data_IF_255283111194
#
_entry.id   IF_255283111194
#
_cell.length_a   1.000
_cell.length_b   1.000
_cell.length_c   1.000
_cell.angle_alpha   90.00
_cell.angle_beta   90.00
_cell.angle_gamma   90.00
#
_symmetry.space_group_name_H-M   'P 1'
#
loop_
_entity.id
_entity.type
_entity.pdbx_description
1 polymer ?
#
# COMPACT_ATOMS: atom_id res chain seq x y z
N UNK A 1 -3.82 -6.66 30.31
CA UNK A 1 -2.54 -5.91 30.52
C UNK A 1 -2.68 -5.43 28.90
N UNK A 2 -2.97 -4.09 28.91
CA UNK A 2 -2.56 -2.82 27.42
C UNK A 2 -1.14 -3.37 26.90
N UNK A 3 -1.11 -4.13 26.04
CA UNK A 3 0.05 -4.05 25.50
C UNK A 3 0.87 -2.68 25.12
N UNK A 4 1.69 -1.86 25.17
CA UNK A 4 1.93 -0.94 24.70
C UNK A 4 2.67 -0.43 23.38
N UNK A 5 2.27 -0.18 22.22
CA UNK A 5 2.92 -0.40 21.16
C UNK A 5 4.02 0.65 20.76
N UNK A 6 4.89 0.50 20.51
CA UNK A 6 5.95 1.58 19.73
C UNK A 6 6.03 2.09 18.85
N UNK A 7 5.67 3.49 19.15
CA UNK A 7 5.49 4.40 18.26
C UNK A 7 7.21 5.05 18.15
N UNK A 8 7.62 5.10 16.75
CA UNK A 8 8.89 5.71 17.01
C UNK A 8 8.57 7.24 15.78
N UNK A 9 8.91 8.04 16.03
CA UNK A 9 8.62 9.84 15.15
C UNK A 9 9.69 9.59 14.51
N UNK A 10 9.84 9.94 13.25
CA UNK A 10 10.83 10.41 12.45
C UNK A 10 10.87 11.61 11.49
N UNK A 11 10.54 12.50 12.25
CA UNK A 11 10.56 13.48 12.12
C UNK A 11 12.27 14.38 11.48
N UNK A 12 12.75 14.05 12.29
CA UNK A 12 13.96 14.65 12.70
C UNK A 12 14.89 13.73 11.03
N UNK A 13 14.82 12.78 10.86
CA UNK A 13 15.23 12.16 9.57
C UNK A 13 14.59 13.18 8.41
N UNK A 14 13.85 13.92 8.18
CA UNK A 14 13.16 13.99 7.16
C UNK A 14 13.83 15.61 6.75
N UNK A 15 14.14 16.33 8.38
CA UNK A 15 14.22 17.63 8.12
C UNK A 15 15.84 18.19 7.71
N UNK A 16 16.78 17.08 8.03
CA UNK A 16 18.25 17.59 7.85
C UNK A 16 19.24 16.19 7.62
N UNK A 17 18.57 15.11 7.17
CA UNK A 17 19.17 13.90 7.25
C UNK A 17 20.10 13.30 8.68
N UNK A 18 20.43 11.84 7.92
CA UNK A 18 20.64 10.97 8.86
C UNK A 18 22.06 11.02 9.60
N UNK A 19 22.33 12.53 9.61
CA UNK A 19 23.56 12.86 10.91
C UNK A 19 23.01 13.00 12.06
N UNK A 20 21.97 13.66 12.31
CA UNK A 20 21.20 13.96 13.83
C UNK A 20 21.41 13.57 14.67
N UNK A 21 21.46 13.28 15.72
CA UNK A 21 21.50 12.31 17.22
C UNK A 21 19.91 11.55 17.32
N UNK A 22 19.07 12.39 16.96
CA UNK A 22 17.46 12.20 16.78
C UNK A 22 17.63 11.22 15.83
N UNK A 23 17.91 11.64 14.54
CA UNK A 23 17.59 10.52 13.73
C UNK A 23 18.43 9.30 13.55
N UNK A 24 19.58 9.08 14.25
CA UNK A 24 20.13 8.01 14.62
C UNK A 24 19.34 7.04 15.97
N UNK A 25 18.71 8.10 16.63
CA UNK A 25 18.03 7.25 18.54
C UNK A 25 16.39 6.89 17.44
N UNK A 26 16.00 7.05 16.40
CA UNK A 26 14.92 6.75 15.53
C UNK A 26 15.39 5.51 14.74
N UNK A 27 16.05 5.49 14.37
CA UNK A 27 17.13 4.02 13.48
C UNK A 27 17.21 3.25 14.27
N UNK A 28 17.75 3.61 15.20
CA UNK A 28 18.18 2.50 16.30
C UNK A 28 16.67 2.00 16.72
N UNK A 29 16.13 3.03 17.53
CA UNK A 29 14.62 2.09 17.92
C UNK A 29 13.92 1.20 16.97
N UNK A 30 13.43 1.13 15.65
CA UNK A 30 13.73 0.95 14.61
C UNK A 30 14.07 -0.59 14.19
N UNK A 31 15.69 -0.68 14.92
CA UNK A 31 16.03 -1.99 14.42
C UNK A 31 15.85 -2.35 15.98
N UNK A 32 15.66 -2.14 16.96
CA UNK A 32 15.81 -3.01 18.35
C UNK A 32 14.36 -3.32 18.28
N UNK A 33 13.49 -2.77 17.73
CA UNK A 33 12.12 -3.41 17.52
C UNK A 33 11.86 -3.99 16.28
N UNK A 34 12.62 -4.47 15.35
CA UNK A 34 12.41 -4.84 14.24
C UNK A 34 11.73 -6.50 14.25
N UNK A 35 12.17 -7.22 15.12
CA UNK A 35 11.30 -8.21 15.86
C UNK A 35 9.95 -8.18 16.09
N UNK A 36 9.15 -7.08 16.32
CA UNK A 36 8.46 -6.44 17.11
C UNK A 36 7.34 -5.97 16.24
N UNK A 37 5.97 -5.19 16.44
CA UNK A 37 5.47 -4.42 15.53
C UNK A 37 5.35 -3.19 16.20
N UNK A 38 5.63 -2.19 15.88
CA UNK A 38 5.36 -0.66 15.76
C UNK A 38 5.42 0.04 15.30
N UNK A 39 4.58 1.49 15.14
CA UNK A 39 3.94 2.37 14.50
C UNK A 39 5.43 3.28 14.39
N UNK A 40 5.05 3.83 12.78
CA UNK A 40 5.94 4.53 12.31
C UNK A 40 5.20 6.25 12.10
N UNK A 41 5.68 7.35 12.91
CA UNK A 41 5.17 8.45 12.39
C UNK A 41 6.28 9.64 11.96
N UNK A 42 6.12 10.95 11.35
CA UNK A 42 6.91 11.85 10.77
C UNK A 42 7.30 11.24 9.51
N UNK A 43 6.40 10.81 8.61
CA UNK A 43 6.93 9.73 7.71
C UNK A 43 6.16 11.38 6.74
N UNK A 44 6.69 11.13 5.33
CA UNK A 44 6.44 11.57 3.84
C UNK A 44 5.01 10.82 3.38
N UNK A 45 4.18 9.71 3.98
CA UNK A 45 2.62 9.13 3.85
C UNK A 45 1.96 9.92 4.56
N UNK A 46 1.60 11.03 4.71
CA UNK A 46 0.59 12.51 5.47
C UNK A 46 -0.16 11.78 5.68
N UNK A 47 -1.19 11.97 6.81
CA UNK A 47 -2.94 11.96 6.81
C UNK A 47 -3.61 12.43 5.74
N UNK A 48 -3.45 13.18 4.77
CA UNK A 48 -4.04 13.50 3.69
C UNK A 48 -3.92 12.89 2.75
N UNK A 49 -2.53 12.03 2.81
CA UNK A 49 -2.99 10.75 1.17
C UNK A 49 -3.69 9.68 1.64
N UNK A 50 -3.46 8.99 3.07
CA UNK A 50 -3.82 8.15 3.71
C UNK A 50 -5.73 8.38 3.93
N UNK A 51 -5.90 9.25 4.03
CA UNK A 51 -7.50 9.84 3.90
C UNK A 51 -7.71 10.06 2.64
N UNK A 52 -7.11 10.59 1.41
CA UNK A 52 -7.22 10.73 0.07
C UNK A 52 -7.52 8.70 -0.58
N UNK A 53 -6.91 8.21 0.28
CA UNK A 53 -6.85 6.69 -0.30
C UNK A 53 -7.75 5.95 0.32
N UNK A 54 -8.06 6.26 1.60
CA UNK A 54 -8.97 6.10 2.38
C UNK A 54 -10.89 6.36 1.81
N UNK A 55 -11.27 7.43 1.35
CA UNK A 55 -12.04 8.01 0.88
C UNK A 55 -12.70 7.71 -0.45
N UNK A 56 -11.42 7.38 -1.15
CA UNK A 56 -11.34 6.91 -2.55
C UNK A 56 -12.21 5.09 -2.47
N UNK A 57 -11.20 4.16 -1.68
CA UNK A 57 -11.93 3.33 -1.56
C UNK A 57 -13.20 3.00 -0.80
N UNK A 58 -13.72 4.09 -0.02
CA UNK A 58 -14.95 3.87 0.18
C UNK A 58 -15.52 4.33 -0.81
N UNK A 59 -15.61 5.33 -0.98
CA UNK A 59 -16.42 5.85 -2.56
C UNK A 59 -16.54 4.51 -3.41
N UNK A 60 -15.65 4.06 -3.96
CA UNK A 60 -15.09 2.89 -4.79
C UNK A 60 -15.99 1.75 -4.59
N UNK A 61 -15.74 1.31 -3.77
CA UNK A 61 -15.74 -0.26 -2.90
C UNK A 61 -17.83 -0.36 -2.96
N UNK A 62 -18.39 0.51 -2.20
CA UNK A 62 -19.69 0.22 -2.77
C UNK A 62 -20.28 0.25 -3.74
N UNK A 63 -19.09 0.77 -5.04
CA UNK A 63 -19.96 0.66 -6.61
C UNK A 63 -19.46 -0.99 -7.00
N UNK A 64 -18.09 -1.01 -6.91
CA UNK A 64 -17.41 -1.95 -6.92
C UNK A 64 -18.68 -3.52 -6.82
N UNK A 65 -19.17 -3.22 -6.42
CA UNK A 65 -20.79 -4.58 -5.70
C UNK A 65 -20.76 -4.75 -7.11
N UNK A 66 -21.17 -4.05 -8.22
CA UNK A 66 -22.15 -4.17 -9.02
C UNK A 66 -21.50 -4.20 -10.56
N UNK A 67 -20.10 -4.27 -10.46
CA UNK A 67 -19.06 -4.12 -11.64
C UNK A 67 -18.87 -5.40 -12.69
N UNK A 68 -19.19 -5.28 -13.72
CA UNK A 68 -18.32 -5.72 -14.89
C UNK A 68 -17.52 -7.19 -14.20
N UNK A 69 -18.21 -8.55 -14.57
CA UNK A 69 -17.13 -9.93 -14.34
C UNK A 69 -15.73 -9.59 -14.81
N UNK A 70 -15.45 -8.67 -15.79
CA UNK A 70 -14.46 -8.47 -16.32
C UNK A 70 -12.93 -7.94 -15.47
N UNK A 71 -13.33 -6.91 -14.36
CA UNK A 71 -12.41 -6.71 -13.55
C UNK A 71 -12.19 -7.35 -12.05
N UNK A 72 -12.74 -8.68 -12.15
CA UNK A 72 -12.40 -9.20 -11.04
C UNK A 72 -10.98 -9.92 -11.24
N UNK A 73 -10.27 -9.91 -9.77
CA UNK A 73 -8.60 -10.51 -10.48
C UNK A 73 -8.51 -11.58 -10.99
N UNK A 74 -9.32 -12.62 -10.72
CA UNK A 74 -9.09 -14.13 -11.35
C UNK A 74 -9.24 -14.33 -13.24
N UNK A 75 -10.22 -13.13 -13.26
CA UNK A 75 -10.44 -12.72 -14.64
C UNK A 75 -9.56 -11.42 -15.23
N UNK A 76 -8.33 -11.19 -14.10
CA UNK A 76 -7.62 -10.28 -14.68
C UNK A 76 -6.27 -10.83 -15.45
N UNK A 77 -5.85 -9.99 -15.73
CA UNK A 77 -3.82 -10.41 -16.46
C UNK A 77 -3.34 -11.23 -15.53
N UNK A 78 -2.36 -11.83 -15.98
CA UNK A 78 -1.03 -12.61 -15.44
C UNK A 78 -0.43 -11.45 -14.18
N UNK A 79 -0.71 -10.41 -14.21
CA UNK A 79 -0.42 -9.49 -13.12
C UNK A 79 -1.19 -9.39 -11.92
N UNK A 80 -2.45 -10.43 -11.83
CA UNK A 80 -2.97 -10.42 -10.32
C UNK A 80 -4.05 -8.63 -9.78
N UNK A 81 -4.22 -8.12 -11.33
CA UNK A 81 -4.62 -6.62 -10.34
C UNK A 81 -6.50 -7.13 -10.77
N UNK A 82 -6.99 -6.54 -9.69
CA UNK A 82 -8.24 -5.88 -9.84
C UNK A 82 -9.08 -6.48 -8.82
N UNK A 83 -10.62 -6.06 -8.87
CA UNK A 83 -11.69 -6.50 -7.78
C UNK A 83 -11.80 -8.02 -7.22
N UNK A 84 -11.29 -7.97 -5.74
CA UNK A 84 -11.38 -9.11 -4.77
C UNK A 84 -13.32 -9.23 -4.56
N UNK A 85 -13.90 -9.60 -4.85
CA UNK A 85 -15.55 -9.74 -3.98
C UNK A 85 -15.65 -10.78 -3.05
N UNK A 86 -16.63 -9.92 -1.98
CA UNK A 86 -16.86 -10.61 -0.49
C UNK A 86 -16.57 -11.69 -0.29
N UNK A 87 -15.67 -12.60 0.10
CA UNK A 87 -15.27 -14.08 0.08
C UNK A 87 -14.74 -14.52 -1.24
N UNK A 88 -13.96 -13.36 -1.76
CA UNK A 88 -13.52 -14.15 -3.08
C UNK A 88 -11.94 -15.06 -2.65
N UNK A 89 -11.59 -14.47 -1.52
CA UNK A 89 -10.63 -14.72 -1.07
C UNK A 89 -10.22 -16.20 0.21
N UNK A 90 -9.33 -16.76 -0.02
CA UNK A 90 -9.17 -17.76 1.20
C UNK A 90 -8.01 -17.96 1.65
N UNK A 91 -7.47 -17.49 3.41
CA UNK A 91 -6.24 -17.80 3.84
C UNK A 91 -6.62 -19.76 4.55
N UNK A 92 -5.67 -20.17 4.65
CA UNK A 92 -5.41 -21.34 5.03
C UNK A 92 -6.68 -22.87 5.12
N UNK A 93 -7.30 -21.99 3.99
CA UNK A 93 -8.37 -23.25 3.84
C UNK A 93 -10.01 -22.84 4.06
N UNK A 94 -9.46 -21.07 4.91
CA UNK A 94 -10.68 -20.60 5.31
C UNK A 94 -11.06 -19.11 4.28
N UNK A 95 -12.45 -19.20 4.41
CA UNK A 95 -13.15 -17.96 3.34
C UNK A 95 -12.56 -16.61 4.48
N UNK A 96 -11.78 -15.42 3.50
CA UNK A 96 -11.79 -14.50 4.08
C UNK A 96 -13.31 -13.47 3.70
N UNK A 97 -13.91 -12.93 4.87
CA UNK A 97 -14.59 -11.79 5.30
C UNK A 97 -14.32 -10.52 4.81
N UNK A 98 -13.78 -10.48 3.57
CA UNK A 98 -13.69 -8.97 2.68
C UNK A 98 -13.40 -8.71 1.61
N UNK A 99 -13.93 -7.95 0.52
CA UNK A 99 -13.69 -7.86 -0.56
C UNK A 99 -12.46 -6.97 -0.48
N UNK A 100 -11.91 -6.63 -1.81
CA UNK A 100 -10.80 -5.71 -2.06
C UNK A 100 -10.47 -5.40 -3.82
N UNK A 101 -9.54 -4.27 -3.64
CA UNK A 101 -8.74 -3.99 -4.69
C UNK A 101 -7.48 -4.51 -4.82
N UNK A 102 -6.92 -5.46 -5.66
CA UNK A 102 -5.17 -5.59 -6.10
C UNK A 102 -4.94 -4.67 -6.26
N UNK A 103 -3.82 -4.32 -6.93
CA UNK A 103 -3.21 -3.04 -6.68
C UNK A 103 -1.53 -3.48 -6.81
N UNK A 104 -0.43 -2.61 -7.47
CA UNK A 104 0.76 -2.58 -7.67
C UNK A 104 1.35 -1.50 -8.52
N UNK A 105 2.52 -1.78 -8.88
CA UNK A 105 3.55 -0.70 -9.27
C UNK A 105 2.55 -0.86 -10.84
N UNK A 106 2.13 0.40 -11.34
CA UNK A 106 1.64 0.95 -12.54
C UNK A 106 2.86 0.54 -13.75
N UNK A 107 2.63 -0.12 -14.71
CA UNK A 107 3.43 -0.50 -15.76
C UNK A 107 2.05 0.13 -17.38
N UNK A 108 3.40 0.92 -18.42
CA UNK A 108 2.71 0.89 -19.35
C UNK A 108 2.57 -0.51 -20.53
N UNK A 109 1.94 -0.47 -21.31
CA UNK A 109 1.93 -1.56 -22.64
C UNK A 109 3.17 -1.63 -23.11
N UNK A 110 3.92 -1.05 -23.38
CA UNK A 110 5.20 -1.22 -23.80
C UNK A 110 6.29 -1.45 -22.68
N UNK A 111 5.90 -1.74 -21.55
CA UNK A 111 6.86 -2.09 -20.74
C UNK A 111 7.50 -3.54 -20.59
N UNK A 112 9.08 -3.71 -20.50
CA UNK A 112 9.52 -4.43 -21.13
C UNK A 112 9.04 -6.59 -20.16
N UNK A 113 8.86 -6.09 -19.08
CA UNK A 113 8.21 -6.99 -18.28
C UNK A 113 6.45 -6.92 -18.21
N UNK A 114 5.61 -6.81 -19.11
CA UNK A 114 4.41 -6.43 -19.26
C UNK A 114 3.40 -7.71 -19.44
N UNK A 115 4.38 -8.76 -19.84
CA UNK A 115 3.78 -10.20 -20.01
C UNK A 115 4.41 -11.13 -18.41
N UNK A 116 5.26 -10.56 -18.23
CA UNK A 116 5.67 -11.02 -17.02
C UNK A 116 4.58 -11.79 -15.69
N UNK A 117 4.67 -12.61 -14.93
CA UNK A 117 3.84 -12.32 -13.68
C UNK A 117 3.74 -11.30 -12.77
N UNK A 118 2.87 -10.94 -12.26
CA UNK A 118 2.88 -9.60 -11.72
C UNK A 118 2.88 -7.97 -12.16
N UNK A 119 3.28 -8.14 -13.38
CA UNK A 119 3.93 -7.20 -14.40
C UNK A 119 2.61 -6.92 -15.12
N UNK A 120 1.84 -5.84 -15.43
CA UNK A 120 0.98 -5.11 -15.97
C UNK A 120 0.80 -3.73 -14.86
N UNK A 121 -0.61 -3.40 -16.24
CA UNK A 121 -0.83 -1.95 -15.93
C UNK A 121 -2.38 -2.36 -14.77
N UNK A 122 -2.85 -1.43 -13.89
CA UNK A 122 -3.83 -1.95 -12.76
C UNK A 122 -4.80 -1.88 -13.59
N UNK A 123 -5.90 -2.47 -13.08
CA UNK A 123 -7.43 -2.45 -13.35
C UNK A 123 -8.46 -2.04 -12.74
N UNK A 124 -8.25 -0.39 -12.93
CA UNK A 124 -9.35 0.29 -11.79
C UNK A 124 -10.44 0.70 -12.69
N UNK A 125 -11.06 1.35 -11.65
CA UNK A 125 -13.15 1.27 -11.90
C UNK A 125 -12.87 3.01 -12.54
N UNK A 126 -12.20 3.67 -13.61
CA UNK A 126 -11.92 4.70 -13.64
C UNK A 126 -13.15 5.81 -14.45
N UNK A 127 -13.95 5.08 -14.74
CA UNK A 127 -15.33 5.62 -14.98
C UNK A 127 -16.31 5.62 -13.80
N UNK A 128 -16.20 5.03 -13.08
CA UNK A 128 -17.31 5.41 -11.59
C UNK A 128 -16.43 5.62 -10.45
N UNK A 129 -15.16 5.64 -10.74
CA UNK A 129 -14.45 6.66 -9.70
C UNK A 129 -12.99 6.54 -10.35
N UNK A 130 -13.34 7.99 -10.76
CA UNK A 130 -12.08 8.82 -11.41
C UNK A 130 -10.63 8.94 -10.77
N UNK A 131 -11.18 9.26 -9.10
CA UNK A 131 -10.35 9.67 -8.06
C UNK A 131 -8.88 8.71 -7.84
N UNK A 132 -9.84 7.60 -8.08
CA UNK A 132 -8.92 6.23 -7.25
C UNK A 132 -7.41 5.97 -7.91
N UNK A 133 -7.55 5.87 -9.56
CA UNK A 133 -6.45 5.60 -9.36
C UNK A 133 -4.96 6.50 -8.98
N UNK A 134 -5.52 8.02 -9.03
CA UNK A 134 -4.70 8.73 -8.94
C UNK A 134 -3.94 8.61 -7.12
N UNK A 135 -5.51 8.77 -5.98
CA UNK A 135 -5.09 8.16 -4.67
C UNK A 135 -4.51 7.03 -4.47
N UNK A 136 -4.45 6.24 -5.25
CA UNK A 136 -3.76 4.70 -4.88
C UNK A 136 -2.44 4.80 -4.99
N UNK A 137 -1.87 5.43 -6.64
CA UNK A 137 -0.79 5.48 -6.94
C UNK A 137 0.11 6.19 -6.20
N UNK A 138 -0.34 7.48 -6.29
CA UNK A 138 0.22 8.22 -4.48
C UNK A 138 0.40 7.32 -3.03
N UNK A 139 -0.15 6.99 -2.69
CA UNK A 139 0.13 6.31 -1.52
C UNK A 139 1.12 5.01 -2.06
N UNK A 140 0.97 4.09 -2.41
CA UNK A 140 2.03 3.74 -3.28
C UNK A 140 3.61 4.03 -3.65
N UNK A 141 3.52 5.13 -3.79
CA UNK A 141 4.47 5.52 -3.93
C UNK A 141 5.14 6.24 -3.01
N UNK A 142 4.55 6.89 -2.04
CA UNK A 142 5.22 6.90 -0.46
C UNK A 142 5.28 5.86 -0.13
N UNK A 143 4.51 5.00 0.51
CA UNK A 143 4.84 3.68 1.14
C UNK A 143 6.17 3.07 0.27
N UNK A 144 6.18 3.19 -1.17
CA UNK A 144 7.42 2.46 -1.02
C UNK A 144 9.16 3.15 -0.87
N UNK A 145 8.86 4.53 -1.75
CA UNK A 145 9.85 5.52 -0.88
C UNK A 145 10.16 5.00 0.80
N UNK A 146 9.39 4.78 1.01
CA UNK A 146 9.11 4.57 2.62
C UNK A 146 10.02 3.60 2.81
N UNK A 147 9.76 2.58 2.31
CA UNK A 147 10.23 1.11 2.58
C UNK A 147 11.81 1.06 2.27
N UNK A 148 11.91 1.42 0.82
CA UNK A 148 13.22 1.52 0.42
C UNK A 148 14.39 2.49 1.87
N UNK A 149 13.90 3.32 2.17
CA UNK A 149 14.70 4.01 2.94
C UNK A 149 14.60 3.40 4.12
N UNK A 150 13.62 2.76 5.00
CA UNK A 150 13.81 1.56 5.90
C UNK A 150 14.83 0.26 6.17
N UNK A 151 14.52 -0.02 4.75
CA UNK A 151 16.04 -1.01 4.59
C UNK A 151 17.16 -0.86 4.70
N UNK A 152 17.59 0.88 4.34
CA UNK A 152 19.39 1.40 4.69
C UNK A 152 19.16 1.38 6.20
N UNK A 153 18.67 0.93 6.76
CA UNK A 153 18.60 1.00 8.41
C UNK A 153 18.87 -0.16 8.72
N UNK A 154 18.86 -1.19 8.25
CA UNK A 154 19.41 -2.62 8.60
C UNK A 154 20.96 -2.56 7.93
N UNK A 155 22.15 -3.21 8.46
CA UNK A 155 23.09 -3.67 7.73
C UNK A 155 23.05 -4.63 6.72
#
# INVERSE_FOLDING_TARGET
>A
MAEQVLIVDRTAYNSVGKQLPEAKGAIQDIRDAASEFLFITGTKVTFQTQESLLSASHASLGLLLHINSALVVHNGSVARRGYIPLGGEHAHGHMEWKEGLYVGPEHSDDHPLIFLPLHSKNQFPDQVSPNMPHAVLEYIEKVKKLGKTLTTYFP
#
